data_IF_727073072935
#
_entry.id   IF_727073072935
#
_cell.length_a   1.000
_cell.length_b   1.000
_cell.length_c   1.000
_cell.angle_alpha   90.00
_cell.angle_beta   90.00
_cell.angle_gamma   90.00
#
_symmetry.space_group_name_H-M   'P 1'
#
loop_
_entity.id
_entity.type
_entity.pdbx_description
1 polymer ?
#
# COMPACT_ATOMS: atom_id res chain seq x y z
N UNK A 1 15.99 2.59 21.37
CA UNK A 1 15.67 0.97 21.75
C UNK A 1 15.57 0.23 20.52
N UNK A 2 16.50 -0.73 20.72
CA UNK A 2 16.51 -1.91 20.01
C UNK A 2 14.97 -2.48 19.98
N UNK A 3 13.95 -2.34 19.50
CA UNK A 3 12.64 -3.58 19.06
C UNK A 3 13.16 -4.67 19.42
N UNK A 4 12.39 -5.61 20.71
CA UNK A 4 12.52 -7.25 21.17
C UNK A 4 11.64 -7.36 19.76
N UNK A 5 12.02 -8.41 18.64
CA UNK A 5 10.85 -8.95 17.70
C UNK A 5 10.34 -8.25 16.67
N UNK A 6 11.18 -6.98 16.02
CA UNK A 6 12.39 -7.08 14.56
C UNK A 6 12.27 -8.55 14.19
N UNK A 7 12.15 -8.55 12.32
CA UNK A 7 13.05 -9.92 12.08
C UNK A 7 14.14 -9.88 12.17
N UNK A 8 14.97 -10.70 12.55
CA UNK A 8 16.32 -10.49 12.17
C UNK A 8 16.75 -10.56 10.81
N UNK A 9 16.63 -9.25 9.94
CA UNK A 9 17.21 -9.24 8.94
C UNK A 9 17.71 -7.78 8.84
N UNK A 10 18.51 -7.49 8.26
CA UNK A 10 18.89 -5.99 8.02
C UNK A 10 18.07 -5.16 7.54
N UNK A 11 17.35 -4.16 7.56
CA UNK A 11 16.62 -3.17 6.94
C UNK A 11 17.49 -2.41 6.26
N UNK A 12 17.22 -2.93 5.07
CA UNK A 12 17.94 -2.10 3.91
C UNK A 12 16.41 -1.13 3.57
N UNK A 13 16.68 0.17 3.16
CA UNK A 13 15.86 0.50 3.00
C UNK A 13 16.27 0.87 1.15
N UNK A 14 15.98 0.43 0.46
CA UNK A 14 16.17 0.25 -0.41
C UNK A 14 15.34 1.19 -1.56
N UNK A 15 15.96 2.61 -2.02
CA UNK A 15 14.84 3.37 -3.51
C UNK A 15 14.52 4.53 -2.55
N UNK A 16 15.14 5.78 -2.62
CA UNK A 16 13.77 6.69 -2.62
C UNK A 16 14.04 7.92 -3.56
N UNK A 17 12.49 8.21 -3.55
CA UNK A 17 12.28 9.21 -4.30
C UNK A 17 11.79 10.84 -3.38
N UNK A 18 11.78 11.93 -4.40
CA UNK A 18 11.98 13.10 -3.58
C UNK A 18 10.57 13.44 -3.74
N UNK A 19 10.05 13.42 -5.40
CA UNK A 19 9.37 13.76 -6.06
C UNK A 19 8.41 12.42 -7.06
N UNK A 20 7.41 11.65 -6.34
CA UNK A 20 7.05 11.64 -5.54
C UNK A 20 8.05 11.42 -4.18
N UNK A 21 7.91 12.26 -2.78
CA UNK A 21 8.62 11.29 -1.96
C UNK A 21 8.16 9.92 -1.45
N UNK A 22 8.99 8.62 -1.52
CA UNK A 22 8.38 7.56 -1.72
C UNK A 22 9.62 6.77 -1.14
N UNK A 23 9.77 5.98 -0.31
CA UNK A 23 10.38 5.01 -0.05
C UNK A 23 10.23 3.33 -0.38
N UNK A 24 10.94 2.41 -0.06
CA UNK A 24 10.87 1.41 -0.18
C UNK A 24 11.30 0.73 0.79
N UNK A 25 10.88 -0.26 1.99
CA UNK A 25 11.82 -1.07 3.23
C UNK A 25 11.32 -2.45 2.20
N UNK A 26 12.55 -3.17 2.53
CA UNK A 26 12.56 -4.91 2.10
C UNK A 26 12.46 -5.60 3.55
N UNK A 27 11.52 -6.80 3.39
CA UNK A 27 11.24 -7.41 4.59
C UNK A 27 10.25 -6.66 5.54
N UNK A 28 9.53 -5.44 5.54
CA UNK A 28 8.94 -5.21 6.41
C UNK A 28 8.18 -5.82 7.27
N UNK A 29 7.38 -7.02 6.60
CA UNK A 29 6.47 -8.05 6.59
C UNK A 29 7.52 -9.14 6.66
N UNK A 30 6.77 -9.94 7.69
CA UNK A 30 7.35 -11.81 7.89
C UNK A 30 6.67 -12.46 6.84
N UNK A 31 6.33 -13.26 6.25
CA UNK A 31 5.79 -14.55 5.29
C UNK A 31 4.42 -15.09 6.32
N UNK A 32 4.74 -14.75 7.76
CA UNK A 32 3.45 -15.10 8.52
C UNK A 32 2.78 -13.78 8.75
N UNK A 33 3.19 -12.68 8.91
CA UNK A 33 2.23 -11.53 8.86
C UNK A 33 1.49 -11.30 7.84
N UNK A 34 2.06 -11.52 6.25
CA UNK A 34 1.62 -11.69 5.34
C UNK A 34 0.19 -12.49 5.27
N UNK A 35 0.77 -13.82 5.53
CA UNK A 35 -0.27 -14.68 5.45
C UNK A 35 -1.78 -14.25 6.06
N UNK A 36 -1.00 -13.98 7.81
CA UNK A 36 -2.49 -13.45 8.71
C UNK A 36 -3.35 -12.73 8.07
N UNK A 37 -2.50 -12.08 7.56
CA UNK A 37 -3.62 -10.33 7.15
C UNK A 37 -4.24 -10.74 5.89
N UNK A 38 -3.66 -11.70 5.09
CA UNK A 38 -4.83 -12.52 4.11
C UNK A 38 -6.01 -13.17 4.64
N UNK A 39 -5.32 -14.11 5.71
CA UNK A 39 -6.27 -14.94 5.70
C UNK A 39 -7.62 -14.44 6.60
N UNK A 40 -7.21 -13.01 7.18
CA UNK A 40 -7.78 -11.89 8.40
C UNK A 40 -9.30 -11.43 6.91
N UNK A 41 -8.47 -11.21 5.74
CA UNK A 41 -9.24 -10.29 5.04
C UNK A 41 -10.67 -11.52 4.45
N UNK A 42 -9.74 -12.96 4.17
CA UNK A 42 -10.89 -13.75 3.85
C UNK A 42 -11.88 -14.11 4.84
N UNK A 43 -11.75 -14.33 6.31
CA UNK A 43 -12.42 -14.86 7.15
C UNK A 43 -12.96 -13.37 7.61
N UNK A 44 -13.03 -12.33 7.48
CA UNK A 44 -14.13 -11.27 7.34
C UNK A 44 -15.22 -11.95 6.77
N UNK A 45 -16.31 -11.39 7.67
CA UNK A 45 -17.74 -11.23 7.32
C UNK A 45 -18.82 -11.05 5.94
N UNK A 46 -19.08 -12.19 5.05
CA UNK A 46 -19.11 -11.71 3.61
C UNK A 46 -17.82 -11.51 2.86
N UNK A 47 -16.60 -11.87 3.10
CA UNK A 47 -15.38 -12.46 2.37
C UNK A 47 -14.90 -10.95 1.85
N UNK A 48 -14.15 -11.12 0.92
CA UNK A 48 -13.57 -10.01 0.30
C UNK A 48 -14.49 -9.26 -0.37
N UNK A 49 -15.60 -8.16 -0.18
CA UNK A 49 -16.26 -7.43 -1.36
C UNK A 49 -15.69 -6.64 -2.83
N UNK A 50 -16.27 -6.50 -3.74
CA UNK A 50 -15.33 -6.04 -4.87
C UNK A 50 -15.53 -4.69 -3.77
N UNK A 51 -14.19 -4.09 -4.46
CA UNK A 51 -13.86 -2.57 -3.84
C UNK A 51 -14.94 -1.36 -4.79
N UNK A 52 -15.12 -0.69 -3.52
CA UNK A 52 -15.94 0.61 -3.93
C UNK A 52 -14.73 2.11 -3.86
N UNK A 53 -15.65 2.70 -4.50
CA UNK A 53 -14.85 4.12 -4.47
C UNK A 53 -15.80 5.18 -3.52
N UNK A 54 -15.58 5.78 -2.84
CA UNK A 54 -16.58 6.88 -1.67
C UNK A 54 -16.73 7.74 -2.82
N UNK A 55 -18.29 8.34 -2.76
CA UNK A 55 -18.64 9.23 -3.78
C UNK A 55 -18.98 10.40 -2.34
N UNK A 56 -17.89 11.48 -2.39
CA UNK A 56 -18.14 12.38 -1.33
C UNK A 56 -19.62 13.59 -1.50
N UNK A 57 -20.29 13.75 -2.52
CA UNK A 57 -21.41 13.82 -3.24
C UNK A 57 -22.44 13.46 -2.95
N UNK A 58 -22.58 11.78 -2.93
CA UNK A 58 -23.55 10.84 -2.91
C UNK A 58 -23.89 10.62 -1.25
N UNK A 59 -22.53 10.75 -0.71
CA UNK A 59 -22.77 10.13 0.98
C UNK A 59 -22.46 8.46 1.13
N UNK A 60 -21.90 7.99 -0.29
CA UNK A 60 -22.23 5.99 -0.13
C UNK A 60 -21.10 5.84 -0.83
N UNK A 61 -20.77 4.56 -0.82
CA UNK A 61 -19.48 4.21 -1.89
C UNK A 61 -20.58 3.30 -2.90
N UNK A 62 -19.53 3.08 -4.19
CA UNK A 62 -20.10 2.57 -5.37
C UNK A 62 -19.17 2.03 -6.00
N UNK A 63 -19.42 0.78 -6.59
CA UNK A 63 -18.78 -0.15 -7.34
C UNK A 63 -18.29 1.30 -8.79
N UNK A 64 -16.85 0.71 -8.46
CA UNK A 64 -16.26 2.02 -9.72
C UNK A 64 -15.64 1.12 -11.07
N UNK A 65 -15.71 1.53 -12.07
CA UNK A 65 -14.71 0.90 -13.12
C UNK A 65 -13.22 1.56 -12.72
N UNK A 66 -12.62 2.78 -11.84
CA UNK A 66 -11.55 2.97 -11.66
C UNK A 66 -11.35 2.27 -10.56
N UNK A 67 -11.72 0.91 -9.87
CA UNK A 67 -11.52 0.35 -8.74
C UNK A 67 -12.23 -0.61 -8.72
N UNK A 68 -11.70 -1.90 -9.36
CA UNK A 68 -12.12 -3.21 -9.83
C UNK A 68 -11.93 -4.36 -8.91
N UNK A 69 -10.90 -4.47 -8.21
CA UNK A 69 -10.64 -5.54 -7.13
C UNK A 69 -11.37 -5.92 -5.96
N UNK A 70 -10.97 -6.87 -5.27
CA UNK A 70 -11.60 -6.44 -4.18
C UNK A 70 -11.08 -6.07 -3.02
N UNK A 71 -11.98 -5.86 -1.58
CA UNK A 71 -10.79 -5.90 -0.25
C UNK A 71 -11.94 -6.21 0.93
N UNK A 72 -11.04 -5.70 1.82
CA UNK A 72 -11.70 -6.29 3.23
C UNK A 72 -10.67 -5.04 4.20
N UNK A 73 -11.42 -4.63 5.47
CA UNK A 73 -11.32 -3.53 6.44
C UNK A 73 -11.14 -4.48 7.48
N UNK A 74 -9.58 -4.04 7.75
CA UNK A 74 -9.84 -4.50 9.50
C UNK A 74 -9.29 -3.12 10.72
N UNK A 75 -10.22 -3.20 11.20
CA UNK A 75 -10.33 -1.96 12.24
C UNK A 75 -8.44 -2.38 12.63
N UNK A 76 -8.52 -1.14 13.58
CA UNK A 76 -7.30 -0.98 14.31
C UNK A 76 -7.39 -1.77 15.38
N UNK A 77 -6.17 -2.32 15.83
CA UNK A 77 -6.02 -2.85 17.27
C UNK A 77 -6.77 -4.26 17.18
N UNK A 78 -6.80 -4.86 16.01
CA UNK A 78 -7.84 -5.59 15.08
C UNK A 78 -7.76 -7.33 16.11
N UNK A 79 -6.07 -7.36 16.41
CA UNK A 79 -5.50 -8.61 17.08
C UNK A 79 -3.92 -7.93 17.42
N UNK A 80 -3.46 -9.11 18.17
CA UNK A 80 -1.71 -8.73 19.13
C UNK A 80 -0.86 -8.74 17.11
N UNK A 81 -1.39 -9.73 16.06
CA UNK A 81 -0.40 -8.91 15.21
C UNK A 81 -0.35 -8.09 14.56
N UNK A 82 -1.37 -7.60 14.00
CA UNK A 82 -2.08 -6.51 13.29
C UNK A 82 -1.70 -4.72 14.49
N UNK A 83 -1.85 -5.13 15.66
CA UNK A 83 -1.54 -4.27 16.98
C UNK A 83 0.37 -4.06 16.57
N UNK A 84 0.82 -4.89 16.47
CA UNK A 84 2.65 -5.01 15.93
C UNK A 84 2.87 -4.28 14.79
N UNK A 85 2.09 -4.46 13.67
CA UNK A 85 2.19 -4.12 12.68
C UNK A 85 1.87 -2.96 12.77
N UNK A 86 0.74 -2.21 13.08
CA UNK A 86 0.74 -0.48 13.25
C UNK A 86 1.97 -0.35 14.08
N UNK A 87 1.87 -0.45 15.10
CA UNK A 87 3.51 -0.23 16.05
C UNK A 87 4.65 0.10 15.09
N UNK A 88 4.73 -0.96 14.63
CA UNK A 88 6.04 -0.84 13.26
C UNK A 88 6.00 0.21 12.53
N UNK A 89 4.52 0.40 11.84
CA UNK A 89 4.27 1.05 10.93
C UNK A 89 4.68 2.87 11.28
N UNK A 90 3.95 3.04 12.81
CA UNK A 90 4.27 4.02 13.39
C UNK A 90 5.29 4.85 13.56
N UNK A 91 6.53 3.77 13.85
CA UNK A 91 7.85 3.91 14.40
C UNK A 91 8.96 4.49 12.69
N UNK A 92 8.36 3.80 11.76
CA UNK A 92 8.78 3.85 10.51
C UNK A 92 8.16 5.20 10.18
N UNK A 93 6.78 5.67 9.85
CA UNK A 93 6.60 7.30 9.72
C UNK A 93 7.03 8.09 10.34
N UNK A 94 6.94 7.77 11.74
CA UNK A 94 7.19 9.00 13.11
C UNK A 94 6.09 10.05 13.07
N UNK A 95 4.84 9.07 12.78
CA UNK A 95 3.52 9.10 12.87
C UNK A 95 2.95 8.18 14.36
N UNK A 96 1.89 8.77 15.46
CA UNK A 96 1.83 8.11 16.40
C UNK A 96 0.84 7.13 16.28
N UNK A 97 0.70 5.74 16.53
CA UNK A 97 -0.31 4.81 15.65
C UNK A 97 -1.93 5.07 16.04
N UNK A 98 -2.16 6.08 17.09
CA UNK A 98 -3.48 6.73 16.93
C UNK A 98 -3.66 7.23 16.15
N UNK A 99 -3.42 7.91 15.03
CA UNK A 99 -3.33 8.61 14.18
C UNK A 99 -3.43 7.75 12.65
N UNK A 100 -3.41 6.45 12.76
CA UNK A 100 -3.46 5.48 11.68
C UNK A 100 -4.92 5.19 11.41
N UNK A 101 -5.32 5.22 10.05
CA UNK A 101 -6.75 4.78 9.76
C UNK A 101 -6.39 3.26 9.69
N UNK A 102 -7.27 1.96 9.52
CA UNK A 102 -7.85 0.94 10.29
C UNK A 102 -7.05 0.26 8.46
N UNK A 103 -6.59 -0.84 8.16
CA UNK A 103 -6.02 -1.62 7.52
C UNK A 103 -6.89 -2.00 6.42
N UNK A 104 -6.76 -1.43 4.84
CA UNK A 104 -7.73 -2.14 4.45
C UNK A 104 -6.99 -3.11 3.24
N UNK A 105 -7.09 -4.15 3.40
CA UNK A 105 -6.61 -5.42 2.36
C UNK A 105 -7.17 -5.23 1.13
N UNK A 106 -6.52 -5.15 0.15
CA UNK A 106 -6.97 -5.35 -0.92
C UNK A 106 -5.84 -6.42 -1.73
N UNK A 107 -6.95 -7.44 -2.97
CA UNK A 107 -6.60 -8.24 -3.81
C UNK A 107 -7.42 -7.85 -5.12
N UNK A 108 -6.28 -8.08 -6.29
CA UNK A 108 -6.30 -7.77 -7.23
C UNK A 108 -6.26 -8.95 -8.03
N UNK A 109 -7.07 -9.68 -9.24
CA UNK A 109 -6.83 -10.77 -9.98
C UNK A 109 -6.34 -9.99 -11.19
N UNK A 110 -6.46 -10.80 -11.98
CA UNK A 110 -5.79 -10.54 -13.49
C UNK A 110 -6.59 -9.36 -14.46
N UNK A 111 -6.13 -8.38 -14.94
CA UNK A 111 -6.71 -7.38 -15.64
C UNK A 111 -7.28 -6.60 -14.60
N UNK A 112 -7.70 -6.70 -13.21
CA UNK A 112 -8.57 -5.84 -12.12
C UNK A 112 -7.08 -4.62 -12.14
N UNK A 113 -7.67 -3.35 -11.66
CA UNK A 113 -6.87 -1.81 -11.41
C UNK A 113 -7.18 -1.18 -11.04
N UNK A 114 -6.89 -0.37 -10.21
CA UNK A 114 -6.56 0.81 -9.68
C UNK A 114 -6.48 2.09 -10.47
N UNK A 115 -6.99 3.29 -10.78
CA UNK A 115 -6.91 4.21 -11.68
C UNK A 115 -5.94 5.11 -10.81
N UNK A 116 -5.37 5.61 -11.52
CA UNK A 116 -4.29 6.98 -10.60
C UNK A 116 -5.33 8.34 -9.89
N UNK A 117 -4.89 8.22 -8.86
CA UNK A 117 -5.91 9.41 -7.99
C UNK A 117 -4.82 9.49 -6.80
N UNK A 118 -5.42 10.39 -5.95
CA UNK A 118 -4.48 10.90 -4.73
C UNK A 118 -5.25 10.53 -3.69
N UNK A 119 -4.17 10.10 -2.66
CA UNK A 119 -4.79 9.36 -1.20
C UNK A 119 -5.46 10.87 -0.08
N UNK A 120 -5.12 12.10 0.02
CA UNK A 120 -5.00 12.96 0.29
C UNK A 120 -6.76 13.43 0.08
N UNK A 121 -7.52 13.71 1.13
CA UNK A 121 -8.88 14.19 1.02
C UNK A 121 -9.00 15.94 0.15
N UNK A 122 -9.70 16.09 -0.33
CA UNK A 122 -10.24 16.93 -1.62
C UNK A 122 -10.64 17.89 -0.20
N UNK A 123 -10.19 19.33 -0.70
CA UNK A 123 -11.07 20.47 0.55
C UNK A 123 -12.58 20.52 0.88
N UNK A 124 -13.55 19.82 -0.26
CA UNK A 124 -14.87 19.64 0.66
C UNK A 124 -15.18 17.97 1.18
N UNK A 125 -13.81 17.56 1.24
CA UNK A 125 -14.12 15.86 2.05
C UNK A 125 -14.99 16.08 3.24
N UNK A 126 -16.39 15.27 3.94
CA UNK A 126 -16.25 15.86 5.23
C UNK A 126 -14.88 15.08 5.88
N UNK A 127 -14.42 14.07 5.68
CA UNK A 127 -13.17 13.41 6.60
C UNK A 127 -12.23 14.19 6.99
N UNK A 128 -12.11 15.15 6.37
CA UNK A 128 -11.18 16.13 6.32
C UNK A 128 -11.51 16.82 7.64
N UNK A 129 -12.58 17.28 8.23
CA UNK A 129 -13.26 18.16 9.18
C UNK A 129 -13.29 17.14 10.27
N UNK A 130 -13.39 15.76 10.12
CA UNK A 130 -13.31 14.62 11.81
C UNK A 130 -11.94 13.79 11.89
N UNK A 131 -10.81 13.61 10.75
CA UNK A 131 -9.94 12.75 10.46
C UNK A 131 -8.47 13.67 10.65
N UNK A 132 -8.59 14.94 9.44
CA UNK A 132 -7.53 15.77 9.48
C UNK A 132 -7.28 15.14 7.97
N UNK A 133 -6.11 15.38 7.78
CA UNK A 133 -5.60 15.22 6.10
C UNK A 133 -4.60 13.22 6.06
N UNK A 134 -4.92 13.08 5.02
CA UNK A 134 -4.02 11.91 5.21
C UNK A 134 -2.15 12.53 4.56
N UNK A 135 -1.48 12.03 5.05
CA UNK A 135 -0.03 12.87 4.91
C UNK A 135 0.73 11.90 4.81
N UNK A 136 0.89 10.57 4.79
CA UNK A 136 1.46 9.34 4.58
C UNK A 136 0.39 8.32 4.57
N UNK A 137 0.87 7.22 2.94
CA UNK A 137 0.25 6.39 2.92
C UNK A 137 1.57 5.21 2.94
N UNK A 138 1.15 3.78 3.61
CA UNK A 138 2.06 2.80 3.32
C UNK A 138 1.50 1.73 3.01
N UNK A 139 2.02 1.07 1.98
CA UNK A 139 1.69 0.17 1.04
C UNK A 139 2.22 -1.33 1.70
N UNK A 140 1.66 -2.28 1.55
CA UNK A 140 2.33 -3.48 1.86
C UNK A 140 1.95 -4.59 0.90
N UNK A 141 3.00 -4.82 0.32
CA UNK A 141 2.52 -6.15 -0.88
C UNK A 141 2.45 -7.36 0.42
N UNK A 142 1.25 -8.13 -0.13
CA UNK A 142 1.24 -9.49 1.09
C UNK A 142 1.64 -10.66 0.05
N UNK A 143 1.71 -10.66 -1.46
CA UNK A 143 1.78 -11.55 -2.48
C UNK A 143 2.94 -11.00 -3.01
N UNK A 144 3.63 -12.21 -3.47
CA UNK A 144 4.33 -11.56 -5.01
C UNK A 144 3.57 -12.01 -6.30
N UNK A 145 4.08 -11.70 -6.84
CA UNK A 145 3.44 -11.40 -8.65
C UNK A 145 4.28 -11.42 -9.71
N UNK A 146 3.80 -12.87 -11.01
CA UNK A 146 5.28 -12.78 -11.56
C UNK A 146 5.09 -11.88 -12.86
N UNK A 147 4.27 -11.13 -13.24
CA UNK A 147 4.07 -9.69 -13.70
C UNK A 147 3.21 -8.70 -13.63
N UNK A 148 3.26 -7.66 -13.78
CA UNK A 148 2.16 -6.69 -13.21
C UNK A 148 2.00 -6.57 -11.67
N UNK A 149 0.86 -5.51 -11.99
CA UNK A 149 0.84 -5.44 -10.51
C UNK A 149 1.31 -4.27 -9.44
N UNK A 150 2.38 -3.42 -10.36
CA UNK A 150 2.58 -2.48 -10.24
C UNK A 150 1.82 -1.33 -9.55
N UNK A 151 2.44 -0.39 -8.27
CA UNK A 151 1.98 0.84 -8.40
C UNK A 151 2.89 1.93 -8.58
N UNK A 152 2.30 2.45 -9.39
CA UNK A 152 2.62 3.61 -10.64
C UNK A 152 2.36 5.23 -10.79
N UNK A 153 3.70 5.58 -10.40
CA UNK A 153 3.61 7.21 -10.24
C UNK A 153 3.38 8.22 -11.86
N UNK A 154 2.98 7.83 -12.34
CA UNK A 154 2.39 8.70 -13.88
C UNK A 154 2.31 9.96 -14.07
N UNK A 155 3.24 10.65 -13.15
CA UNK A 155 3.47 12.16 -13.27
C UNK A 155 4.92 12.20 -13.00
N UNK A 156 5.73 10.95 -13.01
CA UNK A 156 6.79 11.00 -12.03
C UNK A 156 7.53 10.09 -13.12
N UNK A 157 9.03 10.80 -13.49
CA UNK A 157 9.67 9.54 -14.71
C UNK A 157 10.78 8.81 -14.30
N UNK A 158 11.31 9.22 -13.07
CA UNK A 158 12.77 8.47 -12.64
C UNK A 158 13.03 8.12 -11.41
N UNK A 159 13.65 7.02 -10.76
CA UNK A 159 13.81 7.39 -9.05
C UNK A 159 15.29 7.47 -9.68
N UNK A 160 15.93 8.71 -8.36
CA UNK A 160 17.19 9.18 -8.19
C UNK A 160 18.08 7.93 -7.47
N UNK A 161 19.12 7.02 -7.88
CA UNK A 161 18.88 5.28 -7.78
C UNK A 161 20.69 5.01 -7.39
N UNK A 162 20.64 4.55 -5.82
CA UNK A 162 21.78 3.81 -5.74
C UNK A 162 21.77 2.37 -5.85
N UNK A 163 21.63 1.83 -7.22
CA UNK A 163 22.34 -0.09 -7.06
C UNK A 163 21.06 -1.02 -6.53
N UNK A 164 19.91 -0.79 -6.42
CA UNK A 164 18.99 -2.12 -6.40
C UNK A 164 17.69 -2.01 -7.64
N UNK A 165 18.11 -3.36 -7.96
CA UNK A 165 17.27 -3.82 -8.76
C UNK A 165 15.76 -3.70 -9.07
N UNK A 166 15.17 -3.65 -8.28
CA UNK A 166 13.63 -3.80 -7.88
C UNK A 166 13.34 -2.16 -7.73
N UNK A 167 13.66 -1.33 -7.86
CA UNK A 167 12.75 0.13 -8.08
C UNK A 167 13.70 0.66 -9.60
N UNK A 168 13.09 0.31 -10.35
CA UNK A 168 13.76 0.53 -11.43
C UNK A 168 12.78 1.96 -12.33
N UNK A 169 13.31 2.85 -12.15
CA UNK A 169 12.72 4.43 -12.79
C UNK A 169 13.16 4.53 -14.04
N UNK A 170 13.46 3.32 -15.14
CA UNK A 170 14.16 3.30 -16.69
C UNK A 170 14.03 1.84 -16.61
N UNK A 171 13.26 1.06 -16.92
CA UNK A 171 13.11 -0.19 -17.34
C UNK A 171 12.27 -0.44 -19.05
N UNK A 172 13.24 0.18 -19.63
CA UNK A 172 12.94 -0.78 -20.99
C UNK A 172 12.36 -2.22 -20.86
N UNK A 173 12.66 -2.52 -19.49
CA UNK A 173 12.71 -4.20 -19.42
C UNK A 173 10.99 -4.71 -19.99
N UNK A 174 11.36 -5.86 -21.09
CA UNK A 174 10.07 -6.82 -21.20
C UNK A 174 9.11 -7.22 -19.75
N UNK A 175 9.86 -7.21 -18.96
CA UNK A 175 8.94 -7.44 -17.53
C UNK A 175 8.02 -6.42 -16.72
N UNK A 176 7.78 -5.53 -16.93
CA UNK A 176 7.06 -4.64 -16.57
C UNK A 176 5.91 -4.20 -17.56
N UNK A 177 4.39 -4.15 -17.26
CA UNK A 177 3.25 -3.60 -17.55
C UNK A 177 3.34 -2.40 -18.34
N UNK A 178 2.58 -1.98 -19.34
CA UNK A 178 2.20 -1.18 -20.37
C UNK A 178 2.13 0.30 -19.77
N UNK A 179 1.20 0.30 -18.31
CA UNK A 179 1.23 1.14 -17.59
C UNK A 179 2.49 1.34 -16.92
N UNK A 180 3.72 0.82 -16.89
CA UNK A 180 4.88 0.88 -15.72
C UNK A 180 5.99 1.95 -16.61
N UNK A 181 6.07 1.34 -17.88
CA UNK A 181 7.15 1.75 -19.15
C UNK A 181 7.12 3.05 -18.43
N UNK A 182 8.32 3.69 -18.57
CA UNK A 182 8.63 5.02 -18.71
C UNK A 182 8.34 5.59 -17.52
N UNK A 183 7.50 5.35 -16.70
CA UNK A 183 7.35 6.00 -15.21
C UNK A 183 7.84 5.59 -14.07
N UNK A 184 7.80 6.07 -13.12
CA UNK A 184 8.15 5.84 -11.49
C UNK A 184 7.19 4.28 -11.51
N UNK A 185 7.55 3.26 -10.99
CA UNK A 185 6.87 1.94 -10.27
C UNK A 185 7.41 1.29 -9.42
N UNK A 186 6.62 0.70 -8.25
CA UNK A 186 7.23 -0.46 -7.92
C UNK A 186 6.50 -1.34 -8.00
N UNK A 187 7.19 -2.57 -8.15
CA UNK A 187 6.74 -3.89 -8.30
C UNK A 187 6.66 -4.46 -7.10
N UNK A 188 5.36 -5.23 -7.19
CA UNK A 188 4.97 -6.26 -5.89
C UNK A 188 6.26 -6.93 -5.41
N UNK A 189 6.63 -6.85 -4.42
CA UNK A 189 7.33 -8.05 -3.56
C UNK A 189 6.36 -8.69 -2.19
N UNK A 190 6.63 -9.57 -1.97
CA UNK A 190 5.86 -10.38 -0.57
C UNK A 190 7.13 -9.20 0.79
N UNK A 191 6.23 -8.89 1.96
CA UNK A 191 7.50 -8.38 2.83
C UNK A 191 7.51 -7.00 2.55
#
# INVERSE_FOLDING_TARGET
>A
GVWEGAPSGEWAGAGASWEPRAFVYHNFLTPEECAHLVNLAKATAGGSKRATVADARAGGTFPSSQRTGSGAFLLRDHDPIVTRIEERISAFAMIPPDHGEGMQILRYGRGEKHDPHHDYFDGGDKNLRFYGQRVATVLMYLSDVESGGETVFPKHGAWIEPDDTDVRGRSSSKDSSKCARGALHVKPRRG
#
